data_IF_823791778819
#
_entry.id   IF_823791778819
#
_cell.length_a   1.000
_cell.length_b   1.000
_cell.length_c   1.000
_cell.angle_alpha   90.00
_cell.angle_beta   90.00
_cell.angle_gamma   90.00
#
_symmetry.space_group_name_H-M   'P 1'
#
loop_
_entity.id
_entity.type
_entity.pdbx_description
1 polymer ?
#
# COMPACT_ATOMS: atom_id res chain seq x y z
N UNK A 1 -7.98 15.42 2.06
CA UNK A 1 -7.86 14.82 3.56
C UNK A 1 -6.87 13.48 3.12
N UNK A 2 -6.13 13.47 3.89
CA UNK A 2 -5.36 12.17 4.32
C UNK A 2 -6.20 11.17 5.18
N UNK A 3 -6.89 10.23 4.24
CA UNK A 3 -7.51 8.93 5.34
C UNK A 3 -5.97 8.35 6.04
N UNK A 4 -5.82 8.74 7.45
CA UNK A 4 -4.76 8.10 8.33
C UNK A 4 -4.95 6.19 8.38
N UNK A 5 -4.17 5.45 7.52
CA UNK A 5 -4.24 4.28 7.46
C UNK A 5 -3.65 3.30 8.26
N UNK A 6 -2.84 4.11 9.47
CA UNK A 6 -2.16 3.72 10.99
C UNK A 6 -3.47 2.52 11.16
N UNK A 7 -2.30 1.68 11.77
CA UNK A 7 -2.69 -0.07 11.78
C UNK A 7 -3.65 -0.58 11.21
N UNK A 8 -4.33 0.03 9.83
CA UNK A 8 -4.48 -1.19 9.16
C UNK A 8 -3.36 -2.03 8.27
N UNK A 9 -3.96 -3.10 7.96
CA UNK A 9 -3.28 -4.11 6.84
C UNK A 9 -3.57 -4.56 5.73
N UNK A 10 -3.18 -3.59 4.25
CA UNK A 10 -3.25 -3.85 3.24
C UNK A 10 -3.13 -4.93 2.14
N UNK A 11 -3.50 -5.95 1.54
CA UNK A 11 -2.96 -6.85 0.41
C UNK A 11 -2.82 -6.14 -1.09
N UNK A 12 -1.53 -5.74 -1.62
CA UNK A 12 -1.68 -5.16 -2.92
C UNK A 12 -1.00 -6.51 -3.74
N UNK A 13 -1.75 -7.09 -4.92
CA UNK A 13 -1.28 -7.66 -5.76
C UNK A 13 -0.71 -6.66 -6.99
N UNK A 14 0.02 -7.61 -7.73
CA UNK A 14 0.76 -6.67 -9.46
C UNK A 14 2.26 -5.65 -8.79
N UNK A 15 2.18 -5.78 -7.52
CA UNK A 15 2.89 -4.83 -6.92
C UNK A 15 4.62 -4.67 -7.28
N UNK A 16 4.92 -5.68 -8.08
CA UNK A 16 6.26 -5.57 -8.32
C UNK A 16 6.65 -4.31 -9.44
N UNK A 17 5.63 -3.89 -9.85
CA UNK A 17 5.54 -2.73 -10.56
C UNK A 17 4.20 -1.72 -11.22
N UNK A 18 4.70 -0.99 -11.97
CA UNK A 18 3.34 -0.10 -12.29
C UNK A 18 2.45 1.05 -11.27
N UNK A 19 1.02 0.30 -11.57
CA UNK A 19 0.10 0.92 -10.59
C UNK A 19 0.37 0.34 -9.39
N UNK A 20 0.50 -0.71 -9.11
CA UNK A 20 0.88 -1.69 -7.74
C UNK A 20 1.66 -1.02 -7.46
N UNK A 21 2.94 -1.43 -7.32
CA UNK A 21 3.78 -0.47 -6.79
C UNK A 21 3.84 1.27 -6.39
N UNK A 22 2.63 1.74 -7.00
CA UNK A 22 2.34 2.98 -6.97
C UNK A 22 1.46 3.13 -5.36
N UNK A 23 0.50 2.42 -5.72
CA UNK A 23 -0.34 1.81 -4.71
C UNK A 23 0.53 1.71 -3.24
N UNK A 24 1.17 0.85 -3.09
CA UNK A 24 2.27 0.40 -2.32
C UNK A 24 2.65 1.69 -1.12
N UNK A 25 3.11 2.32 -2.11
CA UNK A 25 4.36 3.54 -1.90
C UNK A 25 3.01 4.60 -0.86
N UNK A 26 2.25 5.08 -1.67
CA UNK A 26 1.14 5.59 -1.21
C UNK A 26 0.78 4.87 0.25
N UNK A 27 -0.21 3.96 0.12
CA UNK A 27 -0.48 3.19 1.34
C UNK A 27 0.51 3.29 2.48
N UNK A 28 1.96 2.98 2.08
CA UNK A 28 3.12 3.31 3.24
C UNK A 28 3.02 4.84 3.74
N UNK A 29 3.18 5.65 2.94
CA UNK A 29 3.04 7.05 3.28
C UNK A 29 2.39 7.10 3.97
N UNK A 30 1.08 6.44 4.31
CA UNK A 30 -0.04 6.72 4.90
C UNK A 30 -0.33 5.91 6.49
N UNK A 31 1.19 5.14 6.68
CA UNK A 31 1.18 4.31 7.60
C UNK A 31 0.21 2.67 7.83
N UNK A 32 -0.04 2.32 6.67
CA UNK A 32 -0.05 0.90 6.55
C UNK A 32 0.48 0.23 6.97
N UNK A 33 0.48 -0.77 6.77
CA UNK A 33 1.59 -2.20 7.33
C UNK A 33 0.33 -2.74 5.89
N UNK A 34 1.54 -3.62 5.19
CA UNK A 34 1.00 -4.36 4.28
C UNK A 34 2.13 -5.42 3.84
N UNK A 35 1.33 -6.40 3.03
CA UNK A 35 1.61 -7.58 2.19
C UNK A 35 1.85 -7.50 0.41
N UNK A 36 2.51 -7.50 0.07
CA UNK A 36 3.02 -6.99 -1.58
C UNK A 36 2.95 -8.73 -2.00
N UNK A 37 2.22 -8.96 -3.41
CA UNK A 37 2.35 -10.06 -4.19
C UNK A 37 2.82 -9.57 -5.56
N UNK A 38 3.79 -10.13 -6.47
CA UNK A 38 3.87 -10.48 -7.57
C UNK A 38 3.27 -10.64 -8.42
#
# INVERSE_FOLDING_TARGET
MQQELKGKIALVCGASQGIGAATARQLAGQGARFVLLA
#
